data_IF_031521519990
#
_entry.id   IF_031521519990
#
_cell.length_a   1.000
_cell.length_b   1.000
_cell.length_c   1.000
_cell.angle_alpha   90.00
_cell.angle_beta   90.00
_cell.angle_gamma   90.00
#
_symmetry.space_group_name_H-M   'P 1'
#
loop_
_entity.id
_entity.type
_entity.pdbx_description
1 polymer ?
#
# COMPACT_ATOMS: atom_id res chain seq x y z
N UNK A 1 37.31 -7.86 13.54
CA UNK A 1 37.73 -6.90 13.73
C UNK A 1 36.31 -6.12 14.17
N UNK A 2 36.60 -5.06 15.08
CA UNK A 2 35.44 -4.34 15.88
C UNK A 2 35.75 -3.23 15.46
N UNK A 3 34.56 -2.54 14.21
CA UNK A 3 34.67 -0.72 14.17
C UNK A 3 34.25 -0.04 14.65
N UNK A 4 34.45 1.16 14.66
CA UNK A 4 33.99 2.27 15.49
C UNK A 4 33.48 3.46 14.44
N UNK A 5 32.67 3.93 14.32
CA UNK A 5 31.94 5.00 13.39
C UNK A 5 31.01 6.00 14.40
N UNK A 6 30.90 7.49 14.09
CA UNK A 6 30.67 8.50 14.64
C UNK A 6 29.85 8.93 13.50
N UNK A 7 28.28 9.22 13.64
CA UNK A 7 27.33 10.14 13.11
C UNK A 7 26.77 11.19 13.91
N UNK A 8 27.46 12.58 13.06
CA UNK A 8 26.94 13.97 14.04
C UNK A 8 25.56 14.12 13.50
N UNK A 9 24.51 14.99 14.16
CA UNK A 9 23.47 15.11 13.85
C UNK A 9 23.62 16.75 13.77
N UNK A 10 23.26 16.87 12.66
CA UNK A 10 23.37 18.46 12.63
C UNK A 10 22.70 19.55 13.49
N UNK A 11 23.43 20.66 13.91
CA UNK A 11 22.66 21.62 14.94
C UNK A 11 21.30 21.92 14.96
N UNK A 12 20.90 22.07 13.63
CA UNK A 12 19.77 22.79 13.33
C UNK A 12 17.60 21.36 13.74
N UNK A 13 18.60 20.43 13.75
CA UNK A 13 17.55 19.13 13.97
C UNK A 13 17.77 18.92 15.65
N UNK A 14 16.72 18.89 16.40
CA UNK A 14 16.26 18.44 17.76
C UNK A 14 17.02 17.04 17.92
N UNK A 15 17.44 17.00 18.84
CA UNK A 15 18.06 15.60 19.61
C UNK A 15 17.01 14.56 19.28
N UNK A 16 15.79 14.91 20.03
CA UNK A 16 14.61 14.74 20.32
C UNK A 16 13.71 14.00 19.33
N UNK A 17 14.17 14.43 18.51
CA UNK A 17 13.57 14.15 16.95
C UNK A 17 13.96 12.76 16.33
N UNK A 18 15.23 12.90 16.60
CA UNK A 18 16.08 11.42 16.23
C UNK A 18 16.33 10.32 17.30
N UNK A 19 15.96 10.66 18.98
CA UNK A 19 15.84 9.58 19.53
C UNK A 19 14.57 9.73 20.39
N UNK A 20 13.82 10.41 19.62
CA UNK A 20 12.32 9.92 20.09
C UNK A 20 12.23 10.41 21.68
N UNK A 21 11.13 10.21 21.88
CA UNK A 21 10.76 10.57 23.74
C UNK A 21 11.32 9.50 24.60
N UNK A 22 11.88 10.08 25.71
CA UNK A 22 12.45 9.04 26.49
C UNK A 22 13.54 7.76 25.91
N UNK A 23 14.29 8.24 24.91
CA UNK A 23 15.08 7.79 24.06
C UNK A 23 14.29 6.32 23.60
N UNK A 24 13.19 6.68 23.08
CA UNK A 24 12.31 4.87 22.33
C UNK A 24 12.94 4.42 21.08
N UNK A 25 13.41 5.84 20.41
CA UNK A 25 13.49 5.34 18.91
C UNK A 25 15.20 4.69 18.90
N UNK A 26 16.06 5.50 20.19
CA UNK A 26 17.48 4.64 20.65
C UNK A 26 17.08 3.21 20.58
N UNK A 27 16.77 2.62 21.78
CA UNK A 27 15.97 1.43 22.26
C UNK A 27 15.52 0.72 21.08
N UNK A 28 14.78 1.39 19.87
CA UNK A 28 14.27 0.25 18.88
C UNK A 28 15.79 0.20 17.74
N UNK A 29 16.56 1.23 17.99
CA UNK A 29 17.49 0.94 17.09
C UNK A 29 18.92 -0.03 17.59
N UNK A 30 19.15 -0.18 19.17
CA UNK A 30 19.84 -0.88 19.49
C UNK A 30 19.20 -2.30 19.60
N UNK A 31 18.04 -2.23 19.80
CA UNK A 31 17.54 -3.84 19.80
C UNK A 31 17.78 -4.26 18.43
N UNK A 32 17.32 -3.62 17.17
CA UNK A 32 17.35 -3.90 15.56
C UNK A 32 18.28 -4.05 14.86
N UNK A 33 19.71 -3.42 15.53
CA UNK A 33 20.88 -3.20 15.03
C UNK A 33 21.82 -4.13 15.77
N UNK A 34 21.85 -5.17 16.72
CA UNK A 34 22.43 -5.75 17.57
C UNK A 34 23.26 -6.78 16.20
N UNK A 35 24.77 -7.37 16.74
CA UNK A 35 25.14 -6.57 17.43
C UNK A 35 26.02 -5.35 17.79
N UNK A 36 25.76 -4.24 16.27
CA UNK A 36 26.22 -2.90 16.56
C UNK A 36 25.48 -2.36 17.82
N UNK A 37 26.65 -1.67 18.84
CA UNK A 37 26.15 -0.81 19.53
C UNK A 37 26.00 0.51 19.46
N UNK A 38 25.22 1.03 20.04
CA UNK A 38 25.12 2.66 19.98
C UNK A 38 25.34 3.41 21.45
N UNK A 39 26.05 4.77 21.04
CA UNK A 39 27.04 5.71 22.05
C UNK A 39 26.66 6.59 22.16
N UNK A 40 25.43 7.36 22.65
CA UNK A 40 24.91 8.83 22.15
C UNK A 40 25.86 9.52 23.32
N UNK A 41 26.56 10.92 22.87
CA UNK A 41 27.28 11.96 23.78
C UNK A 41 27.08 13.27 23.24
N UNK A 42 26.03 13.91 23.54
CA UNK A 42 25.66 15.04 22.93
C UNK A 42 24.69 15.19 21.46
N UNK A 43 25.73 15.29 20.60
CA UNK A 43 24.63 15.25 19.10
C UNK A 43 25.65 13.91 18.23
N UNK A 44 26.56 13.36 18.97
CA UNK A 44 27.46 12.62 18.00
C UNK A 44 26.96 10.81 18.69
N UNK A 45 26.37 10.31 17.49
CA UNK A 45 25.76 8.81 17.56
C UNK A 45 27.22 8.36 17.05
N UNK A 46 28.15 7.34 18.52
CA UNK A 46 28.87 6.60 18.06
C UNK A 46 28.53 5.10 18.09
N UNK A 47 28.69 4.37 17.11
CA UNK A 47 28.80 3.09 16.53
C UNK A 47 29.70 1.64 16.48
N UNK A 48 29.42 1.39 17.41
CA UNK A 48 30.71 0.14 17.75
C UNK A 48 30.70 -1.55 17.82
N UNK A 49 31.46 -2.18 16.23
CA UNK A 49 30.76 -3.57 16.49
C UNK A 49 31.36 -4.10 14.96
N UNK A 50 30.89 -5.29 14.75
CA UNK A 50 30.97 -5.72 13.23
C UNK A 50 31.19 -4.73 12.06
N UNK A 51 32.21 -5.07 11.62
CA UNK A 51 32.47 -4.12 10.22
C UNK A 51 30.79 -3.64 9.74
N UNK A 52 30.02 -4.99 8.77
CA UNK A 52 28.86 -5.20 8.19
C UNK A 52 27.89 -4.74 8.76
N UNK A 53 27.91 -4.68 10.53
CA UNK A 53 26.99 -3.76 11.62
C UNK A 53 27.03 -3.16 11.34
N UNK A 54 28.43 -2.17 11.34
CA UNK A 54 28.35 -0.88 11.60
C UNK A 54 28.03 -0.50 10.23
N UNK A 55 28.39 -0.42 9.22
CA UNK A 55 28.10 0.01 7.69
C UNK A 55 26.43 0.17 7.50
N UNK A 56 25.85 -1.23 7.82
CA UNK A 56 24.43 -0.90 7.73
C UNK A 56 23.86 0.54 9.49
N UNK A 57 24.35 0.04 10.55
CA UNK A 57 23.63 0.83 11.44
C UNK A 57 24.27 2.65 10.76
N UNK A 58 25.16 2.66 10.31
CA UNK A 58 25.70 4.11 9.87
C UNK A 58 24.68 4.51 8.53
N UNK A 59 24.53 3.89 7.86
CA UNK A 59 23.52 4.35 6.65
C UNK A 59 22.21 4.22 7.13
N UNK A 60 21.48 3.43 8.11
CA UNK A 60 20.36 3.81 8.60
C UNK A 60 20.28 5.53 9.10
N UNK A 61 21.26 5.18 10.35
CA UNK A 61 21.02 6.58 11.18
C UNK A 61 21.46 7.92 10.02
N UNK A 62 21.93 7.28 9.11
CA UNK A 62 22.08 8.89 8.32
C UNK A 62 20.81 9.30 7.70
N UNK A 63 20.04 7.89 7.02
CA UNK A 63 18.56 7.81 6.72
C UNK A 63 17.65 8.67 7.54
N UNK A 64 17.68 8.31 8.87
CA UNK A 64 17.13 8.96 9.75
C UNK A 64 17.08 10.03 10.38
N UNK A 65 18.32 10.59 10.24
CA UNK A 65 18.92 12.14 10.55
C UNK A 65 18.31 12.55 8.95
N UNK A 66 18.31 12.09 8.13
CA UNK A 66 17.84 13.03 7.07
C UNK A 66 16.15 12.93 6.77
N UNK A 67 15.10 11.95 7.36
CA UNK A 67 14.30 12.14 7.80
C UNK A 67 13.62 13.08 9.00
N UNK A 68 14.61 13.11 10.21
CA UNK A 68 14.41 14.10 11.30
C UNK A 68 14.22 15.44 10.07
N UNK A 69 15.21 15.40 9.21
CA UNK A 69 15.63 16.82 8.80
C UNK A 69 14.38 17.67 8.10
N UNK A 70 13.39 16.78 7.60
CA UNK A 70 12.37 17.14 6.85
C UNK A 70 11.40 17.64 8.10
N UNK A 71 11.87 17.74 9.65
CA UNK A 71 10.63 18.00 10.32
C UNK A 71 9.74 17.07 10.78
N UNK A 72 9.89 15.66 10.42
CA UNK A 72 9.09 15.00 10.74
C UNK A 72 9.92 14.20 12.27
N UNK A 73 8.76 13.88 13.47
CA UNK A 73 9.49 13.17 14.52
C UNK A 73 9.64 11.33 14.28
N UNK A 74 10.91 11.43 14.22
CA UNK A 74 10.96 10.14 14.45
C UNK A 74 10.28 9.04 15.43
N UNK A 75 9.93 7.68 15.14
CA UNK A 75 8.95 7.11 16.20
C UNK A 75 9.51 5.45 16.13
N UNK A 76 9.38 4.72 17.07
CA UNK A 76 9.55 3.38 17.02
C UNK A 76 9.74 2.84 15.99
N UNK A 77 7.74 2.92 15.09
CA UNK A 77 7.27 2.05 14.12
C UNK A 77 8.09 2.78 13.02
N UNK A 78 8.29 3.77 12.63
CA UNK A 78 8.95 4.36 11.71
C UNK A 78 10.54 3.86 11.46
N UNK A 79 11.27 3.67 12.65
CA UNK A 79 12.85 3.69 12.90
C UNK A 79 12.37 1.66 12.56
N UNK A 80 11.47 0.77 13.18
CA UNK A 80 11.18 -0.46 12.72
C UNK A 80 10.86 -1.00 11.36
N UNK A 81 10.03 0.06 10.82
CA UNK A 81 9.57 -0.15 9.03
C UNK A 81 11.30 -0.01 8.36
N UNK A 82 12.28 1.40 8.89
CA UNK A 82 13.24 1.40 8.35
C UNK A 82 14.22 0.47 8.18
N UNK A 83 14.52 -0.20 9.23
CA UNK A 83 15.40 -1.87 9.23
C UNK A 83 15.25 -2.49 8.64
N UNK A 84 13.62 -2.95 8.51
CA UNK A 84 12.98 -3.53 7.78
C UNK A 84 13.00 -3.49 6.02
N UNK A 85 13.48 -2.31 5.22
CA UNK A 85 13.54 -1.70 4.08
C UNK A 85 15.30 -2.11 3.97
N UNK A 86 15.76 -1.45 4.94
CA UNK A 86 16.94 -1.84 5.04
C UNK A 86 17.69 -2.99 4.88
N UNK A 87 17.03 -4.58 5.64
CA UNK A 87 17.56 -5.84 6.05
C UNK A 87 17.10 -6.59 4.36
N UNK A 88 16.12 -6.07 4.03
CA UNK A 88 15.79 -6.37 2.81
C UNK A 88 16.31 -5.98 1.18
N UNK A 89 17.99 -5.42 1.43
CA UNK A 89 19.07 -5.20 0.47
C UNK A 89 18.75 -3.62 0.27
N UNK A 90 17.57 -2.47 0.49
CA UNK A 90 17.45 -1.52 -0.34
C UNK A 90 17.98 -0.15 1.18
N UNK A 91 18.77 0.62 0.34
CA UNK A 91 19.52 1.29 0.83
C UNK A 91 19.15 3.10 0.81
N UNK A 92 17.37 2.94 0.83
CA UNK A 92 17.00 4.43 0.72
C UNK A 92 15.86 4.38 1.82
N UNK A 93 15.67 4.34 2.87
CA UNK A 93 14.59 4.13 3.89
C UNK A 93 13.75 5.61 3.83
N UNK A 94 14.60 6.99 3.32
CA UNK A 94 13.99 8.12 3.68
C UNK A 94 12.93 8.61 2.21
N UNK A 95 13.10 8.12 1.10
CA UNK A 95 12.23 8.02 -0.17
C UNK A 95 11.26 7.50 0.32
N UNK A 96 10.73 6.30 1.24
CA UNK A 96 9.57 5.68 1.62
C UNK A 96 8.86 6.40 2.32
N UNK A 97 9.84 6.59 3.92
CA UNK A 97 9.34 7.57 5.02
C UNK A 97 8.82 8.74 4.45
N UNK A 98 9.58 9.82 3.75
CA UNK A 98 8.71 11.27 3.20
C UNK A 98 7.78 11.17 2.05
N UNK A 99 7.19 10.11 1.66
CA UNK A 99 6.40 9.81 0.79
C UNK A 99 4.96 10.17 1.21
N UNK A 100 4.27 11.20 1.50
CA UNK A 100 3.12 11.80 1.96
C UNK A 100 1.64 11.47 0.78
N UNK A 101 0.87 10.95 0.65
CA UNK A 101 -0.34 10.69 -0.31
C UNK A 101 -0.78 11.68 -0.19
N UNK A 102 -2.08 11.93 1.56
CA UNK A 102 -2.98 12.32 1.88
C UNK A 102 -3.10 12.21 2.99
N UNK A 103 -3.01 13.53 3.80
CA UNK A 103 -3.35 13.68 5.04
C UNK A 103 -4.69 14.59 5.69
N UNK A 104 -5.56 13.67 5.99
CA UNK A 104 -6.60 13.60 6.56
C UNK A 104 -7.40 13.78 7.93
N UNK A 105 -7.86 14.56 8.68
CA UNK A 105 -7.83 14.55 10.12
C UNK A 105 -6.80 13.66 10.90
N UNK A 106 -5.72 14.11 11.01
CA UNK A 106 -4.29 13.89 11.23
C UNK A 106 -4.12 12.40 11.19
N UNK A 107 -5.05 11.56 10.23
CA UNK A 107 -4.17 10.33 9.69
C UNK A 107 -2.95 10.55 7.89
N UNK A 108 -1.85 10.49 7.96
CA UNK A 108 -1.37 10.32 6.73
C UNK A 108 -1.65 8.92 6.50
N UNK A 109 -1.97 8.85 4.92
CA UNK A 109 -1.97 7.53 4.12
C UNK A 109 -0.50 7.87 3.53
N UNK A 110 0.51 6.68 3.63
CA UNK A 110 1.63 7.11 2.84
C UNK A 110 2.15 5.54 2.73
N UNK A 111 2.69 5.24 1.72
CA UNK A 111 3.73 3.89 1.30
C UNK A 111 4.79 3.57 2.42
N UNK A 112 4.43 2.43 2.95
CA UNK A 112 5.35 1.89 4.39
C UNK A 112 7.03 0.95 3.65
N UNK A 113 6.48 0.70 2.69
CA UNK A 113 6.96 -0.23 2.23
C UNK A 113 8.37 0.32 0.89
N UNK A 114 9.01 -0.25 0.09
CA UNK A 114 9.62 0.30 -1.22
C UNK A 114 8.61 -0.30 -2.18
N UNK A 115 8.32 -1.72 -1.56
CA UNK A 115 7.31 -1.88 -3.06
C UNK A 115 5.82 -1.37 -3.51
N UNK A 116 5.39 -0.99 -1.91
CA UNK A 116 4.36 0.28 -2.02
C UNK A 116 4.46 1.28 -2.93
N UNK A 117 5.83 2.15 -2.28
CA UNK A 117 6.47 3.08 -2.84
C UNK A 117 6.86 3.04 -4.78
N UNK A 118 7.14 1.86 -4.86
CA UNK A 118 7.42 1.70 -6.35
C UNK A 118 5.80 2.00 -7.06
N UNK A 119 4.98 1.44 -6.51
CA UNK A 119 3.63 0.89 -7.01
C UNK A 119 2.96 2.44 -7.05
N UNK A 120 3.12 3.26 -5.95
CA UNK A 120 2.95 4.60 -5.74
C UNK A 120 3.15 5.55 -7.19
N UNK A 121 4.32 5.77 -7.48
CA UNK A 121 5.35 5.92 -8.32
C UNK A 121 4.73 5.68 -9.68
N UNK A 122 4.36 4.25 -9.73
CA UNK A 122 4.36 3.53 -10.89
C UNK A 122 2.63 4.01 -11.46
N UNK A 123 1.83 4.46 -10.56
CA UNK A 123 0.22 4.81 -10.51
C UNK A 123 0.36 6.61 -11.06
N UNK A 124 2.14 7.25 -10.82
CA UNK A 124 1.75 8.92 -11.27
C UNK A 124 2.22 8.56 -12.51
N UNK A 125 3.67 8.11 -12.90
CA UNK A 125 3.97 7.99 -14.02
C UNK A 125 3.24 7.10 -15.30
N UNK A 126 2.54 6.32 -15.05
CA UNK A 126 1.41 5.61 -16.22
C UNK A 126 0.27 6.03 -16.19
N UNK A 127 -0.63 5.36 -16.89
CA UNK A 127 -1.97 5.67 -17.70
C UNK A 127 -2.28 4.14 -16.99
N UNK A 128 -1.95 3.15 -17.01
CA UNK A 128 -2.33 1.77 -16.70
C UNK A 128 -1.47 1.13 -15.64
N UNK A 129 -2.17 0.92 -14.52
CA UNK A 129 -1.23 0.00 -13.20
C UNK A 129 -1.83 -0.59 -12.90
N UNK A 130 -1.63 -2.06 -12.45
CA UNK A 130 -1.72 -3.48 -12.32
C UNK A 130 -1.16 -3.51 -10.72
N UNK A 131 -1.41 -3.39 -9.89
CA UNK A 131 -1.06 -3.62 -8.63
C UNK A 131 -1.44 -5.05 -7.92
N UNK A 132 -0.56 -6.04 -8.22
CA UNK A 132 -0.68 -7.50 -8.13
C UNK A 132 -0.46 -8.20 -6.88
N UNK A 133 -0.95 -9.03 -6.01
CA UNK A 133 -0.47 -9.14 -4.30
C UNK A 133 -1.20 -9.14 -3.47
N UNK A 134 -0.54 -9.98 -1.94
CA UNK A 134 -1.31 -10.57 -1.18
C UNK A 134 -2.30 -9.54 -0.51
N UNK A 135 -3.55 -10.12 0.23
CA UNK A 135 -4.45 -9.50 1.16
C UNK A 135 -3.30 -8.21 2.39
N UNK A 136 -3.37 -7.06 2.81
CA UNK A 136 -2.85 -6.04 3.22
C UNK A 136 -1.70 -5.56 2.80
N UNK A 137 -0.78 -5.66 1.88
CA UNK A 137 -0.26 -5.13 0.65
C UNK A 137 -0.29 -3.36 0.41
N UNK A 138 -1.65 -3.42 1.21
CA UNK A 138 -2.01 -2.10 0.46
C UNK A 138 -2.35 -1.15 -1.18
N UNK A 139 -2.75 -2.13 -1.44
CA UNK A 139 -2.38 -1.76 -3.40
C UNK A 139 -4.01 -1.54 -3.36
N UNK A 140 -4.82 -2.00 -2.87
CA UNK A 140 -6.74 -0.98 -3.19
C UNK A 140 -6.75 -0.02 -2.61
N UNK A 141 -5.59 0.04 -1.10
CA UNK A 141 -5.75 1.77 -0.24
C UNK A 141 -4.91 2.46 -0.89
N UNK A 142 -3.57 2.38 -1.08
CA UNK A 142 -2.99 3.10 -1.69
C UNK A 142 -3.74 3.71 -2.92
N UNK A 143 -3.98 3.01 -3.72
CA UNK A 143 -4.79 3.35 -5.55
C UNK A 143 -5.70 4.31 -4.65
N UNK A 144 -6.45 4.01 -3.99
CA UNK A 144 -7.54 5.12 -3.83
C UNK A 144 -7.58 6.33 -3.16
N UNK A 145 -6.48 6.56 -2.16
CA UNK A 145 -5.40 7.55 -1.87
C UNK A 145 -5.32 8.40 -3.02
N UNK A 146 -4.62 7.53 -4.06
CA UNK A 146 -4.03 8.21 -4.93
C UNK A 146 -4.88 9.22 -6.03
N UNK A 147 -6.00 8.39 -5.97
CA UNK A 147 -7.17 8.92 -6.84
C UNK A 147 -8.33 9.51 -5.95
N UNK A 148 -8.00 10.30 -4.85
CA UNK A 148 -8.61 10.89 -4.23
C UNK A 148 -7.74 12.10 -3.84
N UNK A 149 -6.36 12.28 -4.18
CA UNK A 149 -5.65 13.22 -4.76
C UNK A 149 -6.32 13.87 -5.79
N UNK A 150 -5.47 12.99 -7.09
CA UNK A 150 -5.99 13.36 -8.20
C UNK A 150 -7.30 14.18 -8.39
N UNK A 151 -8.66 13.96 -7.62
CA UNK A 151 -9.66 14.42 -7.58
C UNK A 151 -9.75 15.68 -6.95
N UNK A 152 -9.41 15.70 -5.43
CA UNK A 152 -8.54 17.17 -4.73
C UNK A 152 -7.72 18.22 -5.24
N UNK A 153 -6.56 17.90 -6.59
CA UNK A 153 -6.20 18.76 -7.10
C UNK A 153 -6.64 18.83 -8.47
N UNK A 154 -7.38 18.78 -8.89
CA UNK A 154 -8.46 18.57 -10.49
C UNK A 154 -7.41 18.16 -11.31
N UNK A 155 -7.13 16.88 -11.49
CA UNK A 155 -6.39 16.46 -12.18
C UNK A 155 -7.15 15.60 -12.71
N UNK A 156 -8.44 14.66 -12.63
CA UNK A 156 -9.50 14.32 -12.59
C UNK A 156 -10.93 15.11 -12.38
N UNK A 157 -11.88 14.67 -12.37
CA UNK A 157 -13.34 14.88 -12.41
C UNK A 157 -13.72 14.41 -11.56
N UNK A 158 -13.93 13.18 -11.75
CA UNK A 158 -14.25 11.89 -10.89
C UNK A 158 -13.79 10.78 -10.46
N UNK A 159 -14.03 9.71 -9.48
CA UNK A 159 -12.92 8.70 -9.19
C UNK A 159 -14.56 7.57 -9.66
N UNK A 160 -14.04 6.27 -9.94
CA UNK A 160 -15.12 5.62 -10.61
C UNK A 160 -14.56 4.53 -9.80
N UNK A 161 -14.91 3.17 -8.57
CA UNK A 161 -14.20 2.15 -8.00
C UNK A 161 -15.14 0.98 -8.52
N UNK A 162 -14.53 0.06 -9.37
CA UNK A 162 -15.95 -0.53 -9.49
C UNK A 162 -15.10 -2.22 -9.12
N UNK A 163 -15.83 -3.87 -8.69
CA UNK A 163 -15.42 -4.33 -8.77
C UNK A 163 -16.41 -5.37 -9.17
N UNK A 164 -15.87 -6.87 -9.42
CA UNK A 164 -16.89 -8.18 -10.41
C UNK A 164 -17.12 -8.71 -9.33
N UNK A 165 -18.72 -8.95 -9.59
CA UNK A 165 -19.27 -9.60 -8.15
C UNK A 165 -19.45 -11.02 -9.03
N UNK A 166 -18.88 -11.92 -7.83
CA UNK A 166 -18.91 -13.36 -7.88
C UNK A 166 -19.64 -13.73 -6.57
N UNK A 167 -20.25 -14.77 -7.54
CA UNK A 167 -21.05 -15.63 -6.45
C UNK A 167 -20.29 -16.80 -5.70
N UNK A 168 -19.83 -15.66 -4.38
CA UNK A 168 -18.58 -16.77 -3.87
C UNK A 168 -19.58 -17.65 -2.51
N UNK A 169 -20.41 -19.21 -3.23
CA UNK A 169 -21.02 -19.75 -1.99
C UNK A 169 -22.33 -19.20 -1.98
N UNK A 170 -22.87 -18.18 -1.89
CA UNK A 170 -24.23 -17.87 -2.23
C UNK A 170 -24.91 -17.29 -3.29
N UNK A 171 -25.87 -17.97 -4.29
CA UNK A 171 -26.64 -17.44 -5.47
C UNK A 171 -26.87 -15.73 -4.89
N UNK A 172 -26.16 -14.59 -5.33
CA UNK A 172 -27.23 -13.25 -5.67
C UNK A 172 -28.88 -13.31 -5.39
N UNK A 173 -28.95 -14.42 -5.90
CA UNK A 173 -30.45 -15.00 -5.82
C UNK A 173 -31.30 -14.98 -4.72
N UNK A 174 -30.60 -15.65 -3.51
CA UNK A 174 -31.41 -15.76 -2.23
C UNK A 174 -31.46 -14.54 -0.81
N UNK A 175 -30.56 -13.33 -1.65
CA UNK A 175 -30.40 -12.52 -0.53
C UNK A 175 -31.55 -11.39 -0.84
N UNK A 176 -32.94 -11.76 0.21
CA UNK A 176 -33.70 -10.27 0.23
C UNK A 176 -33.49 -9.19 -0.16
N UNK A 177 -34.30 -8.44 -0.88
CA UNK A 177 -34.23 -6.78 -1.30
C UNK A 177 -34.08 -6.90 -3.03
N UNK A 178 -33.57 -5.26 -2.99
CA UNK A 178 -33.20 -5.00 -4.20
C UNK A 178 -31.82 -5.09 -4.81
N UNK A 179 -31.47 -5.03 -6.56
CA UNK A 179 -30.53 -5.79 -6.93
C UNK A 179 -28.84 -5.09 -6.43
N UNK A 180 -29.42 -4.21 -5.82
CA UNK A 180 -28.35 -2.81 -5.24
C UNK A 180 -28.34 -3.30 -3.77
N UNK A 181 -29.40 -3.98 -3.12
CA UNK A 181 -28.98 -4.34 -1.39
C UNK A 181 -28.53 -5.43 -1.04
N UNK A 182 -28.18 -6.28 -2.49
CA UNK A 182 -27.24 -7.65 -2.51
C UNK A 182 -26.09 -7.24 -2.52
N UNK A 183 -25.94 -6.15 -3.87
CA UNK A 183 -24.51 -6.00 -4.03
C UNK A 183 -24.06 -5.09 -3.27
N UNK A 184 -23.91 -4.04 -2.26
CA UNK A 184 -23.97 -3.40 -1.20
C UNK A 184 -22.87 -3.83 -0.22
N UNK A 185 -22.91 -5.25 0.45
CA UNK A 185 -21.96 -6.16 0.83
C UNK A 185 -20.46 -5.89 0.77
N UNK A 186 -20.59 -6.22 -0.94
CA UNK A 186 -19.48 -6.52 -1.58
C UNK A 186 -18.81 -5.57 -2.12
N UNK A 187 -19.28 -3.98 -1.90
CA UNK A 187 -18.75 -3.01 -2.10
C UNK A 187 -18.84 -2.10 -0.78
N UNK A 188 -19.18 -2.73 0.21
CA UNK A 188 -18.66 -1.99 1.71
C UNK A 188 -16.87 -1.22 2.00
N UNK A 189 -16.17 -2.39 1.97
CA UNK A 189 -14.67 -2.19 2.12
C UNK A 189 -14.45 -0.71 1.32
N UNK A 190 -14.60 -0.62 0.23
CA UNK A 190 -14.21 0.37 -0.79
C UNK A 190 -15.27 2.09 0.05
N UNK A 191 -16.30 1.76 0.26
CA UNK A 191 -16.95 2.71 1.16
C UNK A 191 -16.06 3.48 2.43
N UNK A 192 -15.91 2.08 2.84
CA UNK A 192 -15.09 2.44 4.58
C UNK A 192 -13.67 2.71 4.75
N UNK A 193 -13.26 2.36 3.00
CA UNK A 193 -12.01 2.91 3.07
C UNK A 193 -11.67 5.18 2.42
N UNK A 194 -12.90 4.94 1.84
CA UNK A 194 -13.37 6.47 1.61
C UNK A 194 -13.31 6.97 3.28
N UNK A 195 -13.91 6.38 4.07
CA UNK A 195 -14.57 6.87 4.73
C UNK A 195 -13.35 7.61 5.92
N UNK A 196 -11.83 6.90 5.67
CA UNK A 196 -10.68 7.20 5.85
C UNK A 196 -9.91 8.38 5.31
N UNK A 197 -10.63 8.68 4.32
CA UNK A 197 -9.26 9.38 3.25
C UNK A 197 -10.13 10.89 2.93
N UNK A 198 -11.51 11.46 2.82
CA UNK A 198 -12.41 11.85 2.93
C UNK A 198 -13.04 12.40 4.14
N UNK A 199 -13.46 13.90 4.26
CA UNK A 199 -14.41 13.86 5.00
C UNK A 199 -15.97 13.46 5.18
N UNK A 200 -16.33 12.60 6.35
CA UNK A 200 -18.04 11.97 6.33
C UNK A 200 -18.47 12.62 5.45
N UNK A 201 -18.94 14.06 5.73
CA UNK A 201 -20.49 14.65 5.22
C UNK A 201 -19.70 15.18 4.16
N UNK A 202 -18.90 15.47 3.28
CA UNK A 202 -18.30 15.34 1.88
C UNK A 202 -19.14 14.37 0.91
N UNK A 203 -18.60 12.79 1.64
CA UNK A 203 -18.90 11.69 0.80
C UNK A 203 -20.43 11.65 0.34
N UNK A 204 -21.48 11.52 0.82
CA UNK A 204 -22.77 11.95 0.80
C UNK A 204 -23.36 12.63 -0.32
N UNK A 205 -22.16 13.89 0.06
CA UNK A 205 -22.60 15.05 -1.44
C UNK A 205 -21.61 14.45 -2.93
N UNK A 206 -20.49 13.66 -2.73
CA UNK A 206 -19.70 13.51 -3.89
C UNK A 206 -20.22 12.16 -4.53
N UNK A 207 -20.83 10.91 -3.82
CA UNK A 207 -21.53 10.14 -4.35
C UNK A 207 -23.04 10.89 -4.88
N UNK A 208 -23.94 11.23 -4.40
CA UNK A 208 -24.69 11.83 -4.84
C UNK A 208 -24.74 13.28 -6.51
N UNK A 209 -23.61 13.55 -6.70
CA UNK A 209 -23.34 14.19 -7.47
C UNK A 209 -22.77 13.13 -9.10
N UNK A 210 -22.62 11.98 -8.16
CA UNK A 210 -21.92 10.90 -9.21
C UNK A 210 -20.12 11.24 -9.58
N UNK A 211 -19.46 12.58 -8.63
CA UNK A 211 -17.95 12.63 -8.42
C UNK A 211 -17.58 11.68 -7.98
N UNK A 212 -18.24 10.56 -7.30
CA UNK A 212 -17.52 9.30 -7.25
C UNK A 212 -18.55 8.53 -6.88
N UNK A 213 -18.11 7.26 -7.60
CA UNK A 213 -19.12 6.31 -7.94
C UNK A 213 -18.65 5.28 -8.10
N UNK A 214 -19.28 4.07 -6.90
CA UNK A 214 -18.99 2.82 -6.37
C UNK A 214 -19.41 1.43 -7.04
N UNK A 215 -19.67 1.01 -8.24
CA UNK A 215 -20.50 0.32 -8.91
C UNK A 215 -19.75 -1.08 -9.38
N UNK A 216 -20.40 -2.18 -9.59
CA UNK A 216 -20.06 -3.42 -10.54
C UNK A 216 -19.49 -3.20 -11.62
N UNK A 217 -18.88 -4.48 -11.65
CA UNK A 217 -18.06 -4.36 -13.17
C UNK A 217 -18.71 -4.09 -14.53
N UNK A 218 -19.96 -4.37 -14.37
CA UNK A 218 -20.96 -5.04 -15.60
C UNK A 218 -21.30 -3.54 -16.09
N UNK A 219 -21.40 -2.47 -15.22
CA UNK A 219 -22.14 -1.20 -15.07
C UNK A 219 -20.93 -0.30 -16.06
N UNK A 220 -19.64 -0.45 -16.42
CA UNK A 220 -19.01 -0.57 -17.04
C UNK A 220 -19.20 -0.05 -18.84
N UNK A 221 -19.85 -1.68 -19.14
CA UNK A 221 -20.30 -1.91 -20.26
C UNK A 221 -20.83 -0.73 -20.98
N UNK A 222 -20.46 -0.52 -22.06
CA UNK A 222 -21.09 0.68 -22.84
C UNK A 222 -20.18 2.27 -22.63
N UNK A 223 -19.14 2.35 -21.86
CA UNK A 223 -18.93 3.83 -21.04
C UNK A 223 -17.63 3.82 -22.02
N UNK A 224 -17.44 5.46 -21.71
CA UNK A 224 -16.16 5.84 -22.45
C UNK A 224 -16.19 6.94 -21.15
N UNK A 225 -15.16 6.60 -20.55
CA UNK A 225 -14.46 6.93 -18.50
C UNK A 225 -13.18 8.23 -19.30
N UNK A 226 -13.80 9.31 -19.45
CA UNK A 226 -12.90 10.34 -19.96
C UNK A 226 -12.96 11.11 -18.46
N UNK A 227 -11.71 11.80 -18.32
CA UNK A 227 -11.74 12.44 -17.15
C UNK A 227 -11.43 11.84 -16.13
N UNK A 228 -11.16 10.86 -15.48
CA UNK A 228 -11.98 9.73 -14.71
C UNK A 228 -10.79 9.11 -13.73
N UNK A 229 -10.10 8.83 -12.88
CA UNK A 229 -9.23 8.39 -11.49
C UNK A 229 -10.23 6.96 -11.77
N UNK A 230 -10.23 5.26 -12.14
CA UNK A 230 -11.07 4.49 -12.31
C UNK A 230 -10.18 3.63 -11.54
N UNK A 231 -10.61 2.26 -10.86
CA UNK A 231 -10.11 1.62 -10.16
C UNK A 231 -10.72 0.73 -10.41
N UNK A 232 -10.19 -0.46 -10.67
CA UNK A 232 -11.32 -2.40 -10.78
C UNK A 232 -10.44 -3.11 -9.64
N UNK A 233 -10.90 -2.57 -8.18
CA UNK A 233 -10.79 -4.17 -7.32
C UNK A 233 -11.00 -5.49 -7.49
N UNK A 234 -10.08 -6.20 -6.85
CA UNK A 234 -10.21 -8.01 -6.99
C UNK A 234 -10.09 -8.04 -7.89
N UNK A 235 -9.38 -8.01 -8.90
CA UNK A 235 -9.54 -8.06 -10.98
C UNK A 235 -9.23 -9.84 -10.79
N UNK A 236 -8.74 -10.73 -9.93
CA UNK A 236 -8.43 -11.82 -10.11
C UNK A 236 -9.68 -12.69 -10.34
N UNK A 237 -10.68 -12.17 -10.14
CA UNK A 237 -12.15 -12.29 -10.24
C UNK A 237 -12.91 -12.27 -11.70
N UNK A 238 -12.02 -11.26 -12.75
CA UNK A 238 -12.60 -11.10 -13.69
C UNK A 238 -12.46 -12.36 -14.73
N UNK A 239 -12.96 -12.64 -15.82
CA UNK A 239 -12.81 -13.02 -17.24
C UNK A 239 -11.83 -12.29 -18.06
N UNK A 240 -11.18 -12.99 -18.94
CA UNK A 240 -10.22 -12.65 -19.86
C UNK A 240 -11.25 -11.43 -20.66
N UNK A 241 -12.78 -11.53 -21.10
CA UNK A 241 -13.62 -10.86 -22.02
C UNK A 241 -14.20 -9.35 -20.78
N UNK A 242 -14.27 -10.33 -19.64
CA UNK A 242 -14.44 -8.97 -18.57
C UNK A 242 -13.40 -8.09 -18.58
N UNK A 243 -12.11 -8.67 -18.41
CA UNK A 243 -11.02 -7.75 -18.37
C UNK A 243 -9.95 -6.56 -20.05
N UNK A 244 -10.91 -7.43 -21.11
CA UNK A 244 -10.72 -6.93 -21.97
C UNK A 244 -11.87 -5.90 -22.45
N UNK A 245 -13.17 -5.65 -21.82
CA UNK A 245 -13.63 -5.44 -21.33
C UNK A 245 -13.63 -3.89 -20.66
N UNK A 246 -13.53 -4.30 -19.80
CA UNK A 246 -12.96 -2.73 -18.86
C UNK A 246 -11.82 -1.80 -19.13
N UNK A 247 -10.63 -2.54 -19.73
CA UNK A 247 -9.78 -1.58 -20.07
C UNK A 247 -10.13 -1.06 -20.99
N UNK A 248 -10.86 -1.19 -22.19
CA UNK A 248 -11.13 -0.68 -23.83
C UNK A 248 -12.29 0.26 -23.14
N UNK A 249 -12.89 0.43 -21.78
CA UNK A 249 -13.55 1.80 -21.61
C UNK A 249 -12.57 2.44 -21.10
N UNK A 250 -11.28 2.77 -20.99
CA UNK A 250 -10.27 3.98 -21.06
C UNK A 250 -10.53 4.90 -21.79
N UNK A 251 -10.66 6.62 -21.08
CA UNK A 251 -11.20 7.23 -22.03
C UNK A 251 -9.91 8.75 -22.23
N UNK A 252 -9.98 9.61 -22.71
CA UNK A 252 -8.87 10.67 -22.28
C UNK A 252 -8.94 11.47 -20.98
N UNK A 253 -7.83 11.98 -20.59
CA UNK A 253 -7.67 12.54 -19.38
C UNK A 253 -7.72 11.49 -18.30
N UNK A 254 -7.78 9.84 -18.41
CA UNK A 254 -8.08 9.66 -17.90
C UNK A 254 -6.93 8.16 -16.95
N UNK A 255 -7.13 7.78 -15.86
CA UNK A 255 -5.78 6.83 -15.12
C UNK A 255 -6.88 5.66 -15.21
N UNK A 256 -6.32 4.20 -14.96
CA UNK A 256 -6.48 2.96 -14.63
C UNK A 256 -6.05 2.47 -13.82
N UNK A 257 -6.40 2.15 -12.73
CA UNK A 257 -5.57 1.29 -11.71
C UNK A 257 -6.50 -0.25 -11.33
N UNK A 258 -5.61 -1.33 -11.78
CA UNK A 258 -6.45 -2.36 -11.54
C UNK A 258 -5.53 -3.28 -10.23
N UNK A 259 -6.42 -3.78 -9.00
CA UNK A 259 -5.81 -4.39 -8.22
C UNK A 259 -6.37 -6.05 -7.74
N UNK A 260 -5.47 -7.17 -7.74
CA UNK A 260 -6.22 -8.37 -7.28
C UNK A 260 -5.18 -9.17 -6.71
N UNK A 261 -5.43 -10.03 -6.65
CA UNK A 261 -4.67 -11.15 -5.40
C UNK A 261 -4.96 -12.24 -6.82
N UNK A 262 -3.81 -12.97 -7.51
CA UNK A 262 -4.04 -13.87 -7.83
C UNK A 262 -4.23 -15.58 -7.44
N UNK A 263 -3.60 -15.51 -5.70
CA UNK A 263 -3.71 -16.71 -5.08
C UNK A 263 -5.34 -16.84 -4.66
N UNK A 264 -6.05 -15.97 -4.58
CA UNK A 264 -7.65 -15.62 -4.01
C UNK A 264 -8.32 -15.66 -5.14
N UNK A 265 -8.42 -16.53 -6.46
CA UNK A 265 -9.27 -16.32 -7.37
C UNK A 265 -10.50 -17.40 -7.13
N UNK A 266 -11.80 -16.80 -7.00
CA UNK A 266 -12.79 -17.30 -6.51
C UNK A 266 -13.69 -17.45 -7.54
N UNK A 267 -12.94 -17.61 -9.01
CA UNK A 267 -14.11 -18.15 -10.13
C UNK A 267 -14.25 -19.56 -10.47
N UNK A 268 -15.30 -19.78 -10.68
CA UNK A 268 -15.89 -21.38 -11.32
C UNK A 268 -15.01 -21.98 -11.57
N UNK A 269 -14.58 -23.21 -11.04
CA UNK A 269 -13.61 -24.34 -11.45
C UNK A 269 -13.53 -24.24 -13.03
N UNK A 270 -12.20 -24.21 -13.79
CA UNK A 270 -11.86 -24.48 -15.25
C UNK A 270 -12.04 -22.63 -16.06
N UNK A 271 -12.77 -21.46 -14.96
CA UNK A 271 -12.66 -20.26 -15.87
C UNK A 271 -11.34 -19.82 -15.21
N UNK A 272 -10.81 -19.38 -16.51
CA UNK A 272 -9.33 -18.54 -16.34
C UNK A 272 -9.64 -17.23 -15.90
N UNK A 273 -8.49 -16.94 -15.01
CA UNK A 273 -8.49 -15.04 -14.47
C UNK A 273 -7.69 -14.24 -15.69
N UNK A 274 -8.83 -13.53 -15.97
CA UNK A 274 -8.13 -12.47 -16.80
C UNK A 274 -7.02 -11.86 -16.14
N UNK A 275 -7.05 -11.49 -15.11
CA UNK A 275 -6.18 -11.09 -14.05
C UNK A 275 -4.51 -11.70 -14.87
N UNK A 276 -4.92 -12.97 -14.71
CA UNK A 276 -3.61 -13.71 -15.15
C UNK A 276 -3.48 -13.87 -16.23
N UNK A 277 -4.23 -13.60 -17.12
CA UNK A 277 -4.08 -13.92 -18.97
C UNK A 277 -3.27 -12.14 -19.08
N UNK A 278 -3.64 -11.21 -18.62
CA UNK A 278 -3.72 -10.15 -19.35
C UNK A 278 -2.13 -9.43 -18.92
N UNK A 279 -1.73 -10.28 -17.91
CA UNK A 279 -0.10 -9.74 -18.09
C UNK A 279 0.51 -10.24 -19.23
N UNK A 280 0.46 -11.38 -19.23
CA UNK A 280 1.00 -12.25 -20.70
C UNK A 280 1.17 -11.09 -22.02
N UNK A 281 -0.62 -10.51 -22.00
CA UNK A 281 -0.61 -9.91 -22.99
C UNK A 281 0.01 -8.69 -22.90
N UNK A 282 -0.09 -7.83 -22.15
CA UNK A 282 0.30 -6.50 -22.36
C UNK A 282 1.48 -5.74 -21.81
N UNK A 283 1.92 -7.36 -21.68
CA UNK A 283 3.56 -7.07 -21.19
C UNK A 283 4.71 -5.73 -21.73
N UNK A 284 4.81 -5.95 -22.96
CA UNK A 284 5.46 -4.93 -23.59
C UNK A 284 4.67 -3.45 -24.41
N UNK A 285 3.31 -3.52 -23.60
CA UNK A 285 2.50 -2.20 -23.67
C UNK A 285 3.13 -0.87 -23.10
N UNK A 286 3.60 0.18 -24.00
CA UNK A 286 3.79 1.38 -23.54
C UNK A 286 2.68 2.01 -22.25
N UNK A 287 3.14 2.85 -21.59
CA UNK A 287 2.30 3.15 -20.14
C UNK A 287 1.73 2.30 -19.45
N UNK A 288 1.38 1.07 -19.66
CA UNK A 288 0.95 -0.07 -18.82
C UNK A 288 2.44 -0.67 -17.68
N UNK A 289 2.08 -0.55 -16.61
CA UNK A 289 2.17 -0.77 -15.57
C UNK A 289 2.41 -2.13 -14.70
N UNK A 290 2.74 -2.98 -14.66
CA UNK A 290 2.90 -3.96 -13.96
C UNK A 290 4.10 -4.28 -12.55
N UNK A 291 3.06 -3.80 -11.02
CA UNK A 291 3.62 -4.60 -10.01
C UNK A 291 3.34 -5.17 -8.94
N UNK A 292 4.00 -6.20 -8.92
CA UNK A 292 4.07 -7.42 -8.08
C UNK A 292 4.60 -6.73 -6.18
N UNK A 293 3.53 -7.16 -5.17
CA UNK A 293 3.96 -6.55 -4.45
C UNK A 293 3.99 -7.73 -3.53
N UNK A 294 4.93 -8.18 -2.92
CA UNK A 294 4.89 -9.57 -2.26
C UNK A 294 4.51 -9.37 -0.36
N UNK A 295 5.25 -10.95 0.22
CA UNK A 295 4.86 -10.74 1.57
C UNK A 295 5.57 -9.50 2.54
N UNK A 296 6.85 -9.29 2.07
CA UNK A 296 7.30 -8.03 2.58
C UNK A 296 6.88 -6.93 2.51
N UNK A 297 5.83 -6.61 1.54
CA UNK A 297 4.97 -5.18 1.90
C UNK A 297 3.67 -5.69 2.09
N UNK A 298 3.45 -6.55 3.13
CA UNK A 298 2.64 -6.83 4.00
C UNK A 298 2.60 -5.75 5.72
N UNK A 299 1.41 -4.53 5.34
CA UNK A 299 1.98 -3.79 6.97
C UNK A 299 0.58 -4.17 7.25
N UNK A 300 0.62 -4.83 8.87
CA UNK A 300 -0.55 -4.93 9.46
C UNK A 300 -0.36 -4.54 10.65
N UNK A 301 -0.99 -4.28 11.60
CA UNK A 301 -1.01 -3.89 12.92
C UNK A 301 -0.19 -5.42 13.36
N UNK A 302 0.88 -5.03 14.79
CA UNK A 302 1.80 -6.25 15.42
C UNK A 302 0.83 -7.69 16.13
N UNK A 303 -0.02 -7.09 16.84
CA UNK A 303 -1.40 -8.03 17.22
C UNK A 303 -1.31 -8.59 16.13
N UNK A 304 -2.17 -8.55 15.04
CA UNK A 304 -2.36 -9.22 13.96
C UNK A 304 -1.38 -10.30 13.13
N UNK A 305 -0.24 -9.75 13.20
CA UNK A 305 0.98 -10.58 12.54
C UNK A 305 0.70 -11.22 13.77
N UNK A 306 0.91 -11.18 14.99
CA UNK A 306 1.50 -12.02 16.32
C UNK A 306 0.36 -13.41 16.15
N UNK A 307 -1.08 -13.13 15.74
CA UNK A 307 -2.32 -13.71 15.64
C UNK A 307 -2.43 -15.00 14.73
N UNK A 308 -1.39 -14.13 13.68
CA UNK A 308 -1.66 -15.00 12.44
C UNK A 308 -0.36 -16.06 12.54
N UNK A 309 0.37 -15.66 13.39
CA UNK A 309 2.02 -16.68 13.32
C UNK A 309 2.14 -17.16 14.35
N UNK A 310 0.92 -17.26 15.79
CA UNK A 310 0.12 -18.44 16.69
C UNK A 310 -0.46 -19.18 15.69
N UNK A 311 -1.28 -18.57 14.64
CA UNK A 311 -2.30 -19.75 13.91
C UNK A 311 -1.11 -20.67 12.86
N UNK A 312 -0.43 -20.50 12.47
CA UNK A 312 0.52 -20.88 11.40
C UNK A 312 1.20 -21.98 12.11
N UNK A 313 1.56 -21.59 13.54
CA UNK A 313 2.49 -22.66 14.29
C UNK A 313 1.58 -24.11 14.78
N UNK A 314 0.30 -23.41 15.13
CA UNK A 314 -0.72 -24.58 15.69
C UNK A 314 -1.21 -25.71 14.16
N UNK A 315 -1.03 -25.02 13.34
CA UNK A 315 -1.72 -25.63 11.69
C UNK A 315 -0.63 -26.33 11.32
N UNK A 316 0.90 -25.96 11.60
CA UNK A 316 1.98 -26.68 11.63
C UNK A 316 2.50 -27.82 12.37
N UNK A 317 2.14 -28.05 13.60
CA UNK A 317 1.74 -28.75 14.67
C UNK A 317 0.99 -29.98 14.36
N UNK A 318 -0.10 -29.98 13.60
CA UNK A 318 -1.38 -30.45 13.56
C UNK A 318 -0.64 -31.65 12.02
N UNK A 319 0.12 -31.48 11.26
CA UNK A 319 0.73 -32.25 10.55
C UNK A 319 1.72 -33.64 11.00
N UNK A 320 1.96 -33.53 12.09
CA UNK A 320 2.71 -34.71 13.13
C UNK A 320 1.80 -35.72 13.66
N UNK A 321 0.34 -35.71 13.58
CA UNK A 321 0.15 -36.63 14.24
C UNK A 321 -1.00 -37.95 13.46
#
# INVERSE_FOLDING_TARGET
>A
MTTSHTVTVPQRIPMINVLGHRDEVLRALERGLAPAQLYVRGRDIQITGPEASVDIARSLIGELVSVASSGQHLTTDAVERAMTIMTNGLNKPKEVLTTDILTNRGKTIRPKTFGQKEYVDAIDENTIVFGIGPAGTGKTYLAMAKAVVALQTNQVKRIIMTRPVVEAGESLGYLPGSLNDKIDPYMRPLYDALYDMLDPEAIPKLLAAGTIEVAPLAYMRGRTLNDAFVILDEAQNTTPEQMKMFLTRLGFNSKIVVTGDLTQVDLPRNTTSGLGIVRRILRNVDHIKFIELGAGDVVRHRLVADIIDAYARYAGEDTHD
#
